data_IF_395367697858
#
_entry.id   IF_395367697858
#
_cell.length_a   1.000
_cell.length_b   1.000
_cell.length_c   1.000
_cell.angle_alpha   90.00
_cell.angle_beta   90.00
_cell.angle_gamma   90.00
#
_symmetry.space_group_name_H-M   'P 1'
#
loop_
_entity.id
_entity.type
_entity.pdbx_description
1 polymer ?
#
# COMPACT_ATOMS: atom_id res chain seq x y z
N UNK A 1 29.85 -19.65 -53.43
CA UNK A 1 28.59 -19.62 -53.16
C UNK A 1 28.74 -20.60 -51.73
N UNK A 2 29.43 -19.96 -51.25
CA UNK A 2 29.59 -19.96 -49.61
C UNK A 2 29.86 -19.07 -48.54
N UNK A 3 29.45 -18.06 -48.50
CA UNK A 3 29.01 -16.98 -47.59
C UNK A 3 27.99 -16.31 -46.76
N UNK A 4 26.68 -16.95 -47.20
CA UNK A 4 25.34 -17.15 -46.70
C UNK A 4 25.16 -18.43 -45.70
N UNK A 5 25.52 -18.69 -45.15
CA UNK A 5 25.69 -19.76 -44.29
C UNK A 5 26.08 -19.94 -42.97
N UNK A 6 26.73 -18.67 -42.77
CA UNK A 6 27.55 -18.68 -41.48
C UNK A 6 26.99 -17.58 -40.42
N UNK A 7 26.09 -16.22 -41.25
CA UNK A 7 25.34 -15.42 -40.27
C UNK A 7 24.04 -15.50 -39.96
N UNK A 8 23.29 -16.74 -40.25
CA UNK A 8 21.65 -17.63 -39.94
C UNK A 8 22.11 -18.30 -38.72
N UNK A 9 23.50 -18.95 -38.29
CA UNK A 9 23.62 -19.96 -37.28
C UNK A 9 24.27 -18.77 -36.32
N UNK A 10 24.93 -17.35 -36.35
CA UNK A 10 24.98 -16.59 -34.93
C UNK A 10 24.07 -16.29 -34.48
N UNK A 11 22.81 -15.70 -35.11
CA UNK A 11 21.67 -14.94 -34.61
C UNK A 11 20.50 -15.73 -34.32
N UNK A 12 20.54 -17.01 -34.45
CA UNK A 12 19.51 -17.91 -33.78
C UNK A 12 20.36 -18.37 -32.28
N UNK A 13 21.50 -18.48 -32.26
CA UNK A 13 22.17 -18.44 -30.87
C UNK A 13 21.99 -17.71 -30.24
N UNK A 14 22.08 -16.25 -30.73
CA UNK A 14 22.13 -15.25 -29.54
C UNK A 14 20.29 -15.15 -29.19
N UNK A 15 19.47 -15.45 -30.02
CA UNK A 15 17.92 -15.68 -29.52
C UNK A 15 17.88 -16.52 -28.58
N UNK A 16 18.16 -17.95 -28.63
CA UNK A 16 18.23 -18.84 -27.85
C UNK A 16 19.31 -18.73 -25.93
N UNK A 17 20.20 -17.96 -26.12
CA UNK A 17 21.00 -17.34 -25.03
C UNK A 17 19.96 -16.59 -23.92
N UNK A 18 19.17 -15.48 -25.04
CA UNK A 18 18.02 -14.84 -24.24
C UNK A 18 16.80 -15.13 -23.54
N UNK A 19 16.85 -16.33 -24.59
CA UNK A 19 15.45 -16.88 -24.48
C UNK A 19 15.32 -17.95 -22.55
N UNK A 20 16.70 -18.64 -22.56
CA UNK A 20 17.47 -19.10 -21.40
C UNK A 20 17.64 -18.18 -20.38
N UNK A 21 18.16 -17.04 -20.74
CA UNK A 21 18.28 -16.36 -19.52
C UNK A 21 16.79 -15.40 -18.99
N UNK A 22 16.21 -14.94 -19.85
CA UNK A 22 14.65 -14.67 -19.75
C UNK A 22 14.01 -15.67 -18.25
N UNK A 23 13.97 -16.97 -18.76
CA UNK A 23 13.53 -18.27 -18.15
C UNK A 23 14.60 -18.82 -16.90
N UNK A 24 15.44 -18.03 -16.85
CA UNK A 24 16.45 -18.49 -15.42
C UNK A 24 16.35 -17.32 -14.76
N UNK A 25 15.81 -15.95 -15.00
CA UNK A 25 15.57 -14.61 -14.66
C UNK A 25 14.12 -14.90 -13.75
N UNK A 26 12.78 -15.05 -14.60
CA UNK A 26 11.56 -15.79 -13.98
C UNK A 26 11.81 -16.82 -12.80
N UNK A 27 12.79 -17.89 -12.91
CA UNK A 27 13.21 -18.97 -12.49
C UNK A 27 13.56 -18.57 -10.93
N UNK A 28 14.48 -17.14 -10.53
CA UNK A 28 15.25 -16.83 -10.09
C UNK A 28 14.10 -16.02 -8.85
N UNK A 29 13.21 -14.96 -10.06
CA UNK A 29 12.24 -14.10 -9.42
C UNK A 29 10.59 -15.20 -9.09
N UNK A 30 10.88 -16.55 -9.09
CA UNK A 30 9.83 -17.31 -8.70
C UNK A 30 10.15 -17.80 -7.18
N UNK A 31 11.00 -16.94 -6.37
CA UNK A 31 11.29 -17.53 -5.29
C UNK A 31 10.00 -17.43 -4.40
N UNK A 32 9.09 -18.74 -4.34
CA UNK A 32 8.00 -18.34 -3.17
C UNK A 32 8.31 -18.59 -2.00
N UNK A 33 8.54 -17.01 -1.66
CA UNK A 33 8.44 -16.93 -0.15
C UNK A 33 7.39 -17.81 0.19
N UNK A 34 7.36 -18.60 0.98
CA UNK A 34 6.63 -19.92 1.58
C UNK A 34 5.89 -19.40 2.58
N UNK A 35 4.46 -18.64 2.75
CA UNK A 35 4.04 -18.31 3.32
C UNK A 35 3.50 -19.11 4.44
N UNK A 36 3.40 -18.77 5.67
CA UNK A 36 3.57 -19.58 6.51
C UNK A 36 1.90 -19.07 6.70
N UNK A 37 0.69 -20.24 6.54
CA UNK A 37 -0.27 -20.19 6.91
C UNK A 37 -1.14 -19.94 8.12
N UNK A 38 -0.35 -20.43 9.19
CA UNK A 38 -0.52 -20.35 10.44
C UNK A 38 0.04 -19.08 11.66
N UNK A 39 0.30 -18.18 10.83
CA UNK A 39 1.20 -16.88 11.37
C UNK A 39 -0.13 -15.84 10.99
N UNK A 40 -0.76 -15.22 12.07
CA UNK A 40 -1.87 -13.94 11.96
C UNK A 40 -1.30 -12.63 12.50
N UNK A 41 -1.35 -11.76 12.45
CA UNK A 41 -1.15 -10.09 12.91
C UNK A 41 -2.05 -10.68 14.18
N UNK A 42 -0.65 -9.84 15.23
CA UNK A 42 -2.31 -10.07 16.92
C UNK A 42 -2.88 -8.20 16.75
N UNK A 43 -3.79 -8.89 16.98
CA UNK A 43 -4.64 -7.52 17.31
C UNK A 43 -5.38 -7.15 18.49
N UNK A 44 -4.78 -7.61 19.60
CA UNK A 44 -4.79 -7.52 21.17
C UNK A 44 -5.04 -5.94 21.26
N UNK A 45 -4.13 -4.89 20.27
CA UNK A 45 -4.07 -3.60 20.56
C UNK A 45 -5.36 -2.88 20.41
N UNK A 46 -6.12 -3.36 19.53
CA UNK A 46 -7.41 -2.94 19.24
C UNK A 46 -8.40 -2.46 20.10
N UNK A 47 -7.80 -2.51 21.66
CA UNK A 47 -8.71 -1.88 22.88
C UNK A 47 -8.14 -0.47 23.08
N UNK A 48 -6.75 -0.26 22.54
CA UNK A 48 -5.98 0.74 22.49
C UNK A 48 -6.75 2.54 21.23
N UNK A 49 -7.30 1.56 19.99
CA UNK A 49 -7.44 2.36 19.32
C UNK A 49 -8.46 3.36 19.15
N UNK A 50 -8.02 4.04 18.36
CA UNK A 50 -9.41 5.60 18.40
C UNK A 50 -9.56 5.41 17.03
N UNK A 51 -10.58 6.09 16.64
CA UNK A 51 -11.32 7.16 15.58
C UNK A 51 -10.02 7.56 14.76
N UNK A 52 -9.67 7.34 13.29
CA UNK A 52 -8.93 8.26 12.92
C UNK A 52 -7.66 7.67 12.93
N UNK A 53 -6.97 7.10 14.16
CA UNK A 53 -5.94 6.33 13.54
C UNK A 53 -5.15 5.46 12.82
N UNK A 54 -4.16 5.61 12.17
CA UNK A 54 -3.63 4.97 10.92
C UNK A 54 -3.05 3.40 10.80
N UNK A 55 -3.31 2.70 10.32
CA UNK A 55 -2.87 1.59 9.84
C UNK A 55 -2.11 1.46 8.57
N UNK A 56 -1.02 0.63 8.79
CA UNK A 56 0.04 0.16 8.06
C UNK A 56 0.22 -1.21 7.77
N UNK A 57 0.50 -1.59 6.39
CA UNK A 57 0.61 -3.31 6.19
C UNK A 57 1.64 -3.04 5.39
N UNK A 58 2.40 -4.40 4.59
CA UNK A 58 2.88 -4.63 3.45
C UNK A 58 2.67 -5.94 2.75
N UNK A 59 2.22 -5.79 1.78
CA UNK A 59 2.14 -7.00 1.30
C UNK A 59 2.97 -8.16 0.39
N UNK A 60 2.62 -8.83 -0.16
CA UNK A 60 3.63 -9.95 -1.20
C UNK A 60 3.81 -9.61 -2.50
N UNK A 61 2.84 -8.92 -2.99
CA UNK A 61 2.90 -8.38 -4.53
C UNK A 61 4.30 -7.36 -5.01
N UNK A 62 4.24 -7.71 -6.38
CA UNK A 62 5.23 -7.23 -6.29
C UNK A 62 5.02 -5.23 -6.63
N UNK A 63 4.06 -4.95 -6.66
CA UNK A 63 3.78 -3.44 -6.32
C UNK A 63 4.01 -3.17 -4.94
N UNK A 64 3.95 -3.79 -3.89
CA UNK A 64 4.15 -3.76 -2.49
C UNK A 64 5.79 -3.75 -2.65
N UNK A 65 6.47 -4.29 -3.31
CA UNK A 65 7.67 -4.62 -3.04
C UNK A 65 8.65 -2.81 -3.84
N UNK A 66 8.04 -2.68 -4.84
CA UNK A 66 8.11 -1.59 -5.26
C UNK A 66 8.07 -0.56 -4.57
N UNK A 67 6.63 -0.03 -3.43
CA UNK A 67 6.57 0.78 -2.91
C UNK A 67 7.49 1.13 -1.59
N UNK A 68 8.20 -0.55 -0.94
CA UNK A 68 8.68 -0.48 -0.09
C UNK A 68 10.50 -0.59 -0.06
N UNK A 69 10.92 -0.30 -1.73
CA UNK A 69 12.00 -0.19 -1.94
C UNK A 69 12.18 1.45 -2.31
N UNK A 70 11.06 2.36 -3.09
CA UNK A 70 11.26 2.97 -3.18
C UNK A 70 11.34 4.11 -1.60
N UNK A 71 10.42 3.64 -0.71
CA UNK A 71 9.88 4.23 0.39
C UNK A 71 11.09 4.08 1.73
N UNK A 72 11.49 2.76 1.38
CA UNK A 72 12.86 2.96 2.12
C UNK A 72 12.21 2.26 3.86
N UNK A 73 11.15 1.91 3.44
CA UNK A 73 10.08 1.91 4.47
C UNK A 73 9.66 -0.01 4.71
N UNK A 74 9.16 -0.79 6.08
CA UNK A 74 8.59 -1.97 5.96
C UNK A 74 7.20 -2.07 5.22
N UNK A 75 6.66 -0.81 5.10
CA UNK A 75 5.16 -0.79 4.31
C UNK A 75 5.13 -0.03 3.42
N UNK A 76 3.83 -0.58 2.70
CA UNK A 76 3.44 -0.68 1.17
C UNK A 76 1.96 -0.28 1.65
N UNK A 77 1.31 -0.01 2.16
CA UNK A 77 0.40 -0.07 1.84
C UNK A 77 -0.97 0.88 3.22
N UNK A 78 -1.71 1.88 3.12
CA UNK A 78 -2.03 2.02 4.48
C UNK A 78 -3.51 2.75 4.36
N UNK A 79 -4.25 2.82 5.54
CA UNK A 79 -5.49 3.00 6.29
C UNK A 79 -5.92 3.79 7.36
N UNK A 80 -7.18 4.04 6.88
CA UNK A 80 -7.38 4.96 7.97
C UNK A 80 -8.82 4.30 9.02
N UNK A 81 -8.71 4.07 10.90
CA UNK A 81 -9.06 2.87 11.81
C UNK A 81 -10.45 3.87 11.92
N UNK A 82 -11.71 3.50 11.25
CA UNK A 82 -13.24 3.90 11.82
C UNK A 82 -13.74 2.68 12.98
N UNK A 83 -14.43 3.41 13.79
CA UNK A 83 -15.12 2.30 14.36
C UNK A 83 -16.87 2.65 14.22
N UNK A 84 -17.50 1.41 13.10
CA UNK A 84 -18.63 1.26 13.29
C UNK A 84 -19.77 0.53 14.46
N UNK A 85 -20.59 1.21 14.86
CA UNK A 85 -21.23 0.74 16.00
C UNK A 85 -21.95 -0.79 15.53
N UNK A 86 -22.21 -1.26 14.43
CA UNK A 86 -22.68 -2.52 13.87
C UNK A 86 -21.56 -4.29 13.72
N UNK A 87 -20.77 -3.06 12.91
CA UNK A 87 -19.83 -3.98 12.14
C UNK A 87 -18.14 -4.39 13.01
N UNK A 88 -17.97 -3.06 14.29
CA UNK A 88 -16.60 -3.03 14.78
C UNK A 88 -15.61 -2.49 14.20
N UNK A 89 -14.62 -2.29 14.24
CA UNK A 89 -13.16 -1.85 13.77
C UNK A 89 -13.45 -1.85 12.32
N UNK A 90 -13.77 -1.08 11.68
CA UNK A 90 -13.20 -1.11 10.25
C UNK A 90 -11.63 -0.15 9.60
N UNK A 91 -11.53 -0.73 8.34
CA UNK A 91 -10.42 0.20 7.71
C UNK A 91 -10.94 0.50 6.70
N UNK A 92 -10.85 2.18 6.54
CA UNK A 92 -10.92 2.74 5.43
C UNK A 92 -9.63 3.07 4.56
N UNK A 93 -9.96 2.56 3.15
CA UNK A 93 -8.46 2.45 2.51
C UNK A 93 -8.99 2.65 0.68
N UNK A 94 -7.73 2.81 -0.10
CA UNK A 94 -7.87 2.97 -1.40
C UNK A 94 -6.83 1.48 -1.99
N UNK A 95 -7.46 0.42 -2.64
CA UNK A 95 -6.63 -0.60 -2.85
C UNK A 95 -6.46 -1.07 -4.55
N UNK A 96 -5.64 -1.03 -5.41
CA UNK A 96 -5.79 -1.89 -5.95
C UNK A 96 -6.26 -2.84 -6.26
N UNK A 97 -6.89 -3.88 -7.56
CA UNK A 97 -6.40 -5.08 -7.66
C UNK A 97 -7.23 -6.45 -6.56
N UNK A 98 -8.09 -5.75 -5.91
CA UNK A 98 -9.27 -6.52 -5.15
C UNK A 98 -10.00 -6.39 -5.46
N UNK A 99 -10.78 -5.79 -6.01
CA UNK A 99 -12.79 -5.62 -6.50
C UNK A 99 -12.46 -4.95 -7.93
N UNK A 100 -13.81 -5.03 -8.74
CA UNK A 100 -13.86 -4.34 -9.89
C UNK A 100 -15.41 -4.14 -10.00
N UNK A 101 -15.25 -2.45 -10.56
CA UNK A 101 -14.08 -1.60 -10.36
C UNK A 101 -13.13 -1.40 -9.26
N UNK A 102 -12.53 -0.82 -8.86
CA UNK A 102 -11.46 -0.18 -7.83
C UNK A 102 -11.62 0.70 -7.07
N UNK A 103 -12.75 0.61 -5.99
CA UNK A 103 -13.68 1.57 -5.02
C UNK A 103 -12.53 2.03 -4.04
N UNK A 104 -12.41 3.28 -3.40
CA UNK A 104 -12.12 2.77 -2.24
C UNK A 104 -13.48 2.21 -1.00
N UNK A 105 -13.21 1.69 -0.04
CA UNK A 105 -13.66 0.96 0.71
C UNK A 105 -13.76 0.71 2.11
N UNK A 106 -14.41 -0.05 3.01
CA UNK A 106 -14.38 0.10 4.28
C UNK A 106 -14.59 -1.21 4.40
N UNK A 107 -13.20 -1.89 5.19
CA UNK A 107 -13.73 -3.06 5.26
C UNK A 107 -13.17 -4.11 6.67
N UNK A 108 -13.69 -5.11 7.37
CA UNK A 108 -12.87 -5.22 8.84
C UNK A 108 -11.42 -5.27 8.64
N UNK A 109 -10.85 -4.85 10.08
CA UNK A 109 -10.08 -4.99 10.43
C UNK A 109 -9.02 -6.49 9.88
N UNK A 110 -9.72 -6.99 10.56
CA UNK A 110 -9.35 -9.01 10.27
C UNK A 110 -9.29 -9.14 8.72
N UNK A 111 -9.80 -8.84 7.71
CA UNK A 111 -9.63 -8.62 6.17
C UNK A 111 -8.32 -8.03 6.22
N UNK A 112 -8.67 -6.56 6.46
CA UNK A 112 -7.10 -5.52 5.88
C UNK A 112 -5.61 -6.28 6.30
N UNK A 113 -5.75 -7.21 7.50
CA UNK A 113 -4.82 -7.56 7.85
C UNK A 113 -4.41 -9.42 7.88
N UNK A 114 -5.72 -10.17 6.86
CA UNK A 114 -5.57 -11.12 6.80
C UNK A 114 -4.07 -11.59 6.23
N UNK A 115 -3.69 -13.01 6.74
CA UNK A 115 -2.30 -13.43 6.48
C UNK A 115 -2.13 -13.41 4.55
N UNK A 116 -3.06 -13.19 3.72
CA UNK A 116 -2.65 -13.35 2.58
C UNK A 116 -2.72 -11.97 2.08
N UNK A 117 -2.83 -10.72 2.58
CA UNK A 117 -3.26 -9.36 2.19
C UNK A 117 -1.74 -8.88 2.92
N UNK A 118 -1.72 -9.11 4.43
CA UNK A 118 -0.42 -8.68 5.25
C UNK A 118 0.56 -9.72 5.82
N UNK A 119 1.82 -9.11 5.22
CA UNK A 119 2.98 -9.86 6.01
C UNK A 119 3.82 -9.33 7.20
N UNK A 120 3.50 -7.72 7.24
CA UNK A 120 3.44 -7.19 8.48
C UNK A 120 2.70 -6.01 8.52
N UNK A 121 2.17 -5.70 9.68
CA UNK A 121 1.26 -4.25 10.31
C UNK A 121 2.04 -3.48 11.29
N UNK A 122 1.45 -2.78 11.30
CA UNK A 122 1.49 -1.29 12.15
C UNK A 122 0.38 -0.62 12.55
N UNK A 123 0.23 0.35 13.63
CA UNK A 123 0.00 1.06 13.71
C UNK A 123 0.27 2.21 14.27
N UNK A 124 -0.22 3.91 14.38
CA UNK A 124 0.10 4.93 14.66
C UNK A 124 -0.77 5.81 15.07
N UNK A 125 -0.80 6.46 15.83
CA UNK A 125 -1.85 7.95 16.03
C UNK A 125 -1.04 9.27 15.90
N UNK A 126 -2.00 10.22 15.28
CA UNK A 126 -1.78 11.34 15.08
C UNK A 126 -1.75 12.06 16.02
N UNK A 127 -1.28 12.86 16.53
CA UNK A 127 -1.33 14.12 17.43
C UNK A 127 -2.10 14.90 17.25
N UNK A 128 -3.54 14.82 17.48
CA UNK A 128 -4.73 15.84 17.71
C UNK A 128 -5.82 15.04 18.59
N UNK A 129 -6.95 15.98 18.49
CA UNK A 129 -7.96 15.95 19.63
C UNK A 129 -9.20 14.46 18.81
N UNK A 130 -9.80 14.11 19.56
CA UNK A 130 -10.64 12.86 18.96
C UNK A 130 -11.96 13.52 18.18
N UNK A 131 -12.20 15.10 18.19
CA UNK A 131 -13.42 15.90 17.00
C UNK A 131 -12.59 16.03 15.59
N UNK A 132 -11.33 16.50 16.02
CA UNK A 132 -10.83 16.45 14.35
C UNK A 132 -10.01 14.37 14.17
N UNK A 133 -10.03 13.79 14.58
CA UNK A 133 -9.82 12.64 14.24
C UNK A 133 -11.07 12.01 13.56
N UNK A 134 -12.62 11.96 14.46
CA UNK A 134 -13.69 11.72 14.06
C UNK A 134 -13.90 12.98 12.49
N UNK A 135 -13.60 13.77 12.37
CA UNK A 135 -13.93 14.63 11.14
C UNK A 135 -13.06 13.98 10.06
N UNK A 136 -11.59 13.88 9.86
CA UNK A 136 -10.79 12.80 9.27
C UNK A 136 -11.35 11.41 8.62
N UNK A 137 -12.03 10.72 9.84
CA UNK A 137 -12.38 9.16 9.16
C UNK A 137 -13.89 10.02 8.36
N UNK A 138 -14.61 10.63 8.81
CA UNK A 138 -15.45 11.36 7.69
C UNK A 138 -15.35 11.38 6.41
N UNK A 139 -14.58 12.27 6.46
CA UNK A 139 -13.92 12.61 4.87
C UNK A 139 -13.56 11.66 4.39
N UNK A 140 -12.79 10.37 4.37
CA UNK A 140 -12.57 9.29 4.43
C UNK A 140 -13.66 8.56 3.60
N UNK A 141 -15.03 8.51 4.58
CA UNK A 141 -16.37 7.24 4.36
C UNK A 141 -16.97 8.00 3.53
N UNK A 142 -16.94 9.43 3.44
CA UNK A 142 -17.68 10.33 2.28
C UNK A 142 -17.04 9.36 0.94
N UNK A 143 -15.71 9.72 0.54
CA UNK A 143 -14.89 9.06 -0.39
C UNK A 143 -15.59 7.83 -1.10
N UNK A 144 -15.99 6.92 0.10
CA UNK A 144 -16.09 5.86 0.17
C UNK A 144 -17.70 5.96 -0.37
N UNK A 145 -18.58 6.51 0.21
CA UNK A 145 -20.25 6.45 -0.72
C UNK A 145 -20.12 7.52 -1.70
N UNK A 146 -19.28 8.17 -2.10
CA UNK A 146 -19.14 8.88 -3.71
C UNK A 146 -18.25 7.59 -4.54
N UNK A 147 -18.13 6.77 -4.37
CA UNK A 147 -17.32 5.16 -5.19
C UNK A 147 -16.54 6.43 -5.41
N UNK A 148 -15.43 6.73 -5.14
CA UNK A 148 -14.37 7.21 -5.70
C UNK A 148 -13.01 5.99 -5.96
N UNK A 149 -12.61 5.80 -7.23
CA UNK A 149 -11.89 5.17 -7.61
C UNK A 149 -10.24 5.38 -7.52
N UNK A 150 -9.61 4.19 -7.73
CA UNK A 150 -8.51 3.81 -7.10
C UNK A 150 -7.21 4.87 -7.95
N UNK A 151 -6.79 5.38 -7.64
CA UNK A 151 -5.64 5.90 -8.51
C UNK A 151 -4.68 4.84 -8.80
N UNK A 152 -4.64 4.27 -9.96
CA UNK A 152 -3.24 3.71 -10.44
C UNK A 152 -1.97 4.20 -10.74
N UNK A 153 -2.28 6.15 -11.10
CA UNK A 153 -1.00 6.14 -11.59
C UNK A 153 -0.20 6.70 -10.92
N UNK A 154 -0.66 6.87 -9.21
CA UNK A 154 0.14 7.23 -8.36
C UNK A 154 0.34 9.08 -8.03
N UNK A 155 -0.49 9.75 -8.90
CA UNK A 155 -0.31 11.14 -9.27
C UNK A 155 -1.23 11.68 -7.70
N UNK A 156 -0.34 12.73 -7.15
CA UNK A 156 -1.32 13.94 -5.99
C UNK A 156 -1.96 15.04 -7.12
N UNK A 157 -2.40 15.47 -8.10
CA UNK A 157 -2.52 16.30 -8.49
C UNK A 157 -4.16 16.01 -9.74
N UNK A 158 -4.59 14.84 -9.11
CA UNK A 158 -5.21 13.81 -9.74
C UNK A 158 -6.31 14.14 -8.29
N UNK A 159 -7.61 14.76 -9.23
CA UNK A 159 -8.82 14.72 -7.79
C UNK A 159 -10.30 14.02 -7.47
N UNK A 160 -10.12 13.05 -9.27
CA UNK A 160 -11.06 12.12 -9.69
C UNK A 160 -10.81 11.06 -9.14
N UNK A 161 -9.38 10.24 -8.99
CA UNK A 161 -9.06 8.92 -8.41
C UNK A 161 -8.20 9.34 -6.85
N UNK A 162 -8.13 8.47 -5.63
CA UNK A 162 -7.08 8.67 -5.17
C UNK A 162 -6.57 7.40 -4.94
N UNK A 163 -5.31 7.31 -4.48
CA UNK A 163 -4.55 5.79 -3.64
C UNK A 163 -4.43 6.04 -2.46
N UNK A 164 -4.00 5.17 -1.90
CA UNK A 164 -3.92 4.91 -0.55
C UNK A 164 -3.24 5.45 0.34
N UNK A 165 -2.22 6.30 0.08
CA UNK A 165 -1.52 7.55 0.59
C UNK A 165 -1.75 8.62 0.71
N UNK A 166 -2.33 8.83 -0.19
CA UNK A 166 -3.20 10.37 -0.32
C UNK A 166 -4.37 10.28 0.19
N UNK A 167 -5.41 9.03 0.01
CA UNK A 167 -6.33 9.18 1.23
C UNK A 167 -6.41 9.53 2.36
N UNK A 168 -5.20 8.79 3.26
CA UNK A 168 -5.20 9.45 4.74
C UNK A 168 -4.28 10.63 4.65
N UNK A 169 -3.79 11.15 3.62
CA UNK A 169 -3.13 12.35 4.14
C UNK A 169 -4.45 13.72 3.37
N UNK A 170 -5.05 13.22 2.38
CA UNK A 170 -6.48 14.50 2.38
C UNK A 170 -7.25 14.29 3.54
N UNK A 171 -7.52 13.33 3.92
CA UNK A 171 -8.34 13.04 5.03
C UNK A 171 -7.87 14.26 6.09
N UNK A 172 -6.73 13.78 6.44
CA UNK A 172 -6.33 14.94 7.59
C UNK A 172 -5.79 16.28 7.11
N UNK A 173 -5.68 16.75 6.15
CA UNK A 173 -5.49 17.80 5.27
C UNK A 173 -6.89 18.36 5.16
N UNK A 174 -7.93 17.78 5.86
CA UNK A 174 -9.37 18.50 5.14
C UNK A 174 -9.00 19.31 7.12
N UNK A 175 -9.12 18.41 7.71
CA UNK A 175 -8.31 19.24 9.05
C UNK A 175 -7.50 20.26 9.17
N UNK A 176 -6.76 20.54 8.59
CA UNK A 176 -5.51 21.11 8.50
C UNK A 176 -4.13 20.50 9.04
N UNK A 177 -3.82 19.16 9.66
CA UNK A 177 -3.12 18.04 9.59
C UNK A 177 -2.29 17.50 8.09
N UNK A 178 -0.95 17.78 8.54
CA UNK A 178 -0.07 17.12 7.04
C UNK A 178 0.48 16.08 7.98
N UNK A 179 -0.14 15.09 7.23
CA UNK A 179 0.68 13.65 8.13
C UNK A 179 1.71 13.09 7.11
N UNK A 180 2.13 14.04 6.10
CA UNK A 180 3.14 13.63 5.51
C UNK A 180 4.97 14.66 5.33
N UNK A 181 3.87 15.55 6.55
CA UNK A 181 5.54 16.59 7.22
C UNK A 181 6.13 17.52 5.92
N UNK A 182 5.09 17.39 4.79
CA UNK A 182 5.37 17.83 3.54
C UNK A 182 6.46 17.18 2.25
N UNK A 183 6.79 16.61 2.79
CA UNK A 183 7.67 15.08 1.76
C UNK A 183 6.74 14.64 0.34
N UNK A 184 7.33 14.66 -0.34
CA UNK A 184 6.94 14.39 -1.93
C UNK A 184 8.14 13.57 -2.32
N UNK A 185 7.46 12.57 -3.67
CA UNK A 185 8.57 12.04 -4.52
C UNK A 185 8.00 11.85 -5.75
N UNK A 186 9.15 11.82 -6.54
CA UNK A 186 8.71 11.37 -8.05
C UNK A 186 8.15 10.20 -7.79
N UNK A 187 6.78 10.00 -8.89
CA UNK A 187 6.26 8.68 -8.85
C UNK A 187 7.34 7.72 -9.49
N UNK A 188 7.30 6.48 -9.17
CA UNK A 188 8.09 5.38 -9.76
C UNK A 188 7.89 5.46 -11.06
N UNK A 189 8.87 5.52 -11.94
CA UNK A 189 8.82 4.97 -13.50
C UNK A 189 7.56 3.86 -13.85
N UNK A 190 7.52 2.74 -12.74
CA UNK A 190 6.87 1.33 -12.89
C UNK A 190 5.22 2.02 -13.53
N UNK A 191 4.78 3.03 -12.49
CA UNK A 191 3.35 3.43 -12.33
C UNK A 191 3.37 4.50 -13.14
N UNK A 192 4.13 5.80 -13.41
CA UNK A 192 3.60 7.15 -13.99
C UNK A 192 4.96 7.48 -14.68
N UNK A 193 5.17 8.41 -15.80
CA UNK A 193 5.95 8.99 -16.09
C UNK A 193 6.44 10.53 -15.79
N UNK A 194 5.59 10.95 -15.24
CA UNK A 194 5.65 12.22 -14.03
C UNK A 194 5.01 12.67 -13.34
N UNK A 195 5.40 13.04 -12.46
CA UNK A 195 4.81 13.35 -10.81
C UNK A 195 4.81 13.50 -9.69
N UNK A 196 4.18 14.29 -8.56
CA UNK A 196 4.70 13.69 -7.48
C UNK A 196 3.77 12.82 -6.44
N UNK A 197 4.02 11.69 -5.64
CA UNK A 197 3.20 11.18 -4.60
C UNK A 197 3.83 11.66 -3.19
N UNK A 198 3.00 10.72 -2.72
CA UNK A 198 3.31 10.57 -1.05
C UNK A 198 3.02 9.09 -0.54
N UNK A 199 4.53 8.77 -0.02
CA UNK A 199 4.58 7.27 0.00
C UNK A 199 4.22 6.83 1.73
N UNK A 200 3.70 5.61 2.11
CA UNK A 200 3.27 5.19 3.64
C UNK A 200 4.82 5.20 4.58
N UNK A 201 5.94 5.47 3.98
CA UNK A 201 7.04 5.99 4.72
C UNK A 201 6.86 7.28 5.06
N UNK A 202 6.66 8.40 4.58
CA UNK A 202 6.49 9.39 5.00
C UNK A 202 5.50 9.64 6.06
N UNK A 203 4.45 9.31 6.13
CA UNK A 203 3.33 8.73 7.17
C UNK A 203 4.21 8.06 8.19
N UNK A 204 4.67 7.26 7.91
CA UNK A 204 5.38 6.44 9.20
C UNK A 204 6.17 7.30 9.80
N UNK A 205 6.87 8.23 9.53
CA UNK A 205 8.22 9.07 10.03
C UNK A 205 7.67 10.30 9.79
N UNK A 206 6.11 10.62 10.10
CA UNK A 206 5.61 11.98 10.37
C UNK A 206 6.17 12.40 11.61
N UNK A 207 6.25 13.98 11.73
CA UNK A 207 6.14 14.30 12.61
C UNK A 207 5.31 14.60 13.61
N UNK A 208 4.29 14.43 13.22
CA UNK A 208 2.84 14.43 13.41
C UNK A 208 2.28 13.28 14.45
N UNK A 209 2.52 12.18 14.11
CA UNK A 209 2.36 11.01 14.41
C UNK A 209 2.98 10.83 15.94
N UNK A 210 2.54 10.72 17.09
CA UNK A 210 2.38 10.63 18.61
C UNK A 210 3.35 9.14 18.62
N UNK A 211 2.82 8.28 17.85
CA UNK A 211 2.87 6.89 18.60
C UNK A 211 3.06 5.80 17.05
N UNK A 212 4.20 5.15 17.13
CA UNK A 212 3.84 3.73 15.81
C UNK A 212 4.20 2.58 16.37
N UNK A 213 3.61 1.95 16.38
CA UNK A 213 3.53 0.25 17.15
C UNK A 213 3.55 -0.78 16.15
N UNK A 214 4.44 -1.66 15.78
CA UNK A 214 4.48 -2.70 15.23
C UNK A 214 3.43 -3.86 15.78
N UNK A 215 2.96 -4.48 14.83
CA UNK A 215 2.22 -5.47 15.26
C UNK A 215 3.05 -6.62 15.19
N UNK A 216 2.98 -7.41 15.97
CA UNK A 216 3.35 -9.13 16.45
C UNK A 216 2.46 -9.70 15.64
N UNK A 217 3.71 -10.58 15.29
CA UNK A 217 2.63 -11.68 14.85
C UNK A 217 2.72 -13.03 15.86
N UNK A 218 1.59 -13.46 15.84
CA UNK A 218 1.05 -14.62 16.75
C UNK A 218 0.70 -16.07 15.61
N UNK A 219 0.80 -17.44 16.36
CA UNK A 219 0.54 -18.61 15.53
C UNK A 219 -0.65 -19.14 15.98
N UNK A 220 -1.61 -19.28 14.92
CA UNK A 220 -3.17 -19.79 15.04
C UNK A 220 -3.18 -21.08 15.99
#
# INVERSE_FOLDING_TARGET
MLLHNVQTTNQNNKSRYHAALIVYICMLLSGCSSHKPDEVLDLSDSIYWREGDIVLRCGWGMESRAVVVNGRSTYSHTGLLHHDECSGWQVVHAVPGEDTPEYIKSEAVAQFFQPMRARYGAWLRVNCCDSLAAQTTSYALQKVAERVLFDNSYLLDDTTEIYCTELVWRSYRSVGIDVSSGLRHEVPHLFSSEGECILPSDIEMSKTTQYVKPLKTKTL
#
